data_IF_176315465068
#
_entry.id   IF_176315465068
#
_cell.length_a   1.000
_cell.length_b   1.000
_cell.length_c   1.000
_cell.angle_alpha   90.00
_cell.angle_beta   90.00
_cell.angle_gamma   90.00
#
_symmetry.space_group_name_H-M   'P 1'
#
loop_
_entity.id
_entity.type
_entity.pdbx_description
1 polymer ?
#
# COMPACT_ATOMS: atom_id res chain seq x y z
N UNK A 1 50.26 11.58 -16.06
CA UNK A 1 49.49 12.17 -15.36
C UNK A 1 48.21 12.70 -15.66
N UNK A 2 48.21 13.22 -17.40
CA UNK A 2 47.00 13.93 -17.67
C UNK A 2 45.62 12.61 -18.01
N UNK A 3 46.33 11.21 -17.93
CA UNK A 3 44.92 10.19 -18.32
C UNK A 3 44.73 9.48 -17.60
N UNK A 4 44.88 9.73 -16.34
CA UNK A 4 44.18 9.07 -14.81
C UNK A 4 43.29 9.72 -13.88
N UNK A 5 43.55 11.25 -14.40
CA UNK A 5 42.78 12.07 -14.24
C UNK A 5 40.91 11.86 -15.30
N UNK A 6 41.37 11.91 -16.05
CA UNK A 6 40.13 11.12 -16.91
C UNK A 6 39.41 10.24 -16.44
N UNK A 7 39.95 9.20 -16.09
CA UNK A 7 39.18 7.51 -15.79
C UNK A 7 38.63 8.18 -14.25
N UNK A 8 39.40 8.74 -13.51
CA UNK A 8 38.26 9.04 -12.19
C UNK A 8 37.31 9.79 -12.60
N UNK A 9 37.71 10.74 -12.98
CA UNK A 9 36.07 11.93 -13.45
C UNK A 9 35.04 10.91 -14.01
N UNK A 10 35.48 9.94 -14.97
CA UNK A 10 34.41 9.49 -15.61
C UNK A 10 34.08 8.30 -14.88
N UNK A 11 34.92 7.33 -13.49
CA UNK A 11 33.85 7.01 -12.87
C UNK A 11 33.62 7.28 -11.62
N UNK A 12 33.55 8.54 -11.21
CA UNK A 12 32.85 9.72 -10.44
C UNK A 12 32.27 9.71 -11.49
N UNK A 13 31.75 10.43 -12.58
CA UNK A 13 30.95 10.73 -13.05
C UNK A 13 29.13 9.23 -13.39
N UNK A 14 30.02 8.38 -14.18
CA UNK A 14 29.37 6.71 -13.61
C UNK A 14 28.44 6.36 -12.78
N UNK A 15 29.37 7.22 -11.34
CA UNK A 15 28.87 6.43 -10.46
C UNK A 15 27.40 7.54 -9.02
N UNK A 16 28.00 8.73 -9.83
CA UNK A 16 26.94 9.85 -9.50
C UNK A 16 25.57 10.13 -10.18
N UNK A 17 25.77 8.99 -11.53
CA UNK A 17 24.28 8.55 -12.26
C UNK A 17 23.76 7.68 -11.95
N UNK A 18 24.47 6.96 -11.10
CA UNK A 18 23.52 4.94 -10.39
C UNK A 18 22.60 5.64 -9.28
N UNK A 19 22.29 7.09 -9.25
CA UNK A 19 20.92 6.38 -8.66
C UNK A 19 20.04 5.87 -9.13
N UNK A 20 20.07 4.61 -9.63
CA UNK A 20 18.98 4.01 -9.57
C UNK A 20 17.53 3.85 -9.29
N UNK A 21 16.98 4.53 -9.43
CA UNK A 21 15.34 5.14 -8.66
C UNK A 21 15.50 3.24 -8.21
N UNK A 22 15.34 3.09 -6.54
CA UNK A 22 14.47 2.08 -6.17
C UNK A 22 13.30 2.23 -6.68
N UNK A 23 12.93 0.87 -7.32
CA UNK A 23 11.44 0.38 -7.23
C UNK A 23 10.61 -0.63 -6.49
N UNK A 24 9.53 0.07 -5.85
CA UNK A 24 8.93 -0.90 -4.91
C UNK A 24 7.88 -1.41 -5.73
N UNK A 25 7.53 -2.73 -6.45
CA UNK A 25 6.54 -3.14 -6.48
C UNK A 25 5.57 -3.66 -5.80
N UNK A 26 4.46 -4.18 -5.35
CA UNK A 26 3.78 -4.89 -4.84
C UNK A 26 2.48 -5.56 -5.22
N UNK A 27 2.19 -6.50 -5.37
CA UNK A 27 0.87 -7.21 -5.67
C UNK A 27 0.27 -7.63 -4.71
N UNK A 28 -0.95 -6.87 -4.29
CA UNK A 28 -2.18 -7.36 -3.04
C UNK A 28 -2.70 -8.39 -3.12
N UNK A 29 -3.00 -9.10 -2.26
CA UNK A 29 -3.96 -10.73 -2.80
C UNK A 29 -4.73 -10.97 -1.78
N UNK A 30 -5.97 -10.85 -1.52
CA UNK A 30 -6.94 -11.76 -0.74
C UNK A 30 -8.23 -12.57 -1.75
N UNK A 31 -7.38 -14.14 -2.23
CA UNK A 31 -8.34 -14.71 -2.74
C UNK A 31 -8.20 -16.10 -2.20
N UNK A 32 -7.74 -16.85 -1.82
CA UNK A 32 -7.77 -18.29 -1.38
C UNK A 32 -7.05 -19.10 -0.33
N UNK A 33 -6.93 -19.40 0.92
CA UNK A 33 -8.38 -20.26 1.10
C UNK A 33 -9.07 -19.46 1.99
N UNK A 34 -9.17 -18.06 1.79
CA UNK A 34 -9.52 -17.48 3.50
C UNK A 34 -11.56 -16.81 3.01
N UNK A 35 -11.95 -16.92 4.18
CA UNK A 35 -13.48 -16.64 3.53
C UNK A 35 -13.33 -15.52 3.35
N UNK A 36 -14.13 -14.90 2.32
CA UNK A 36 -14.29 -14.17 1.13
C UNK A 36 -14.85 -12.52 2.59
N UNK A 37 -14.14 -11.47 2.61
CA UNK A 37 -14.98 -10.64 3.18
C UNK A 37 -16.31 -10.00 2.76
N UNK A 38 -17.26 -9.41 3.81
CA UNK A 38 -18.59 -9.36 3.90
C UNK A 38 -18.88 -7.77 3.96
N UNK A 39 -20.28 -7.48 3.65
CA UNK A 39 -20.78 -5.77 3.41
C UNK A 39 -20.77 -5.51 4.72
N UNK A 40 -20.95 -6.20 5.66
CA UNK A 40 -21.13 -6.23 7.14
C UNK A 40 -20.42 -6.97 7.88
N UNK A 41 -19.59 -6.72 9.02
CA UNK A 41 -18.80 -7.74 9.93
C UNK A 41 -18.98 -8.95 10.31
N UNK A 42 -18.93 -9.84 10.01
CA UNK A 42 -19.33 -10.95 9.90
C UNK A 42 -20.69 -11.58 9.02
N UNK A 43 -21.26 -10.61 8.60
CA UNK A 43 -22.44 -11.15 7.70
C UNK A 43 -21.96 -12.00 7.09
N UNK A 44 -23.23 -12.43 6.09
CA UNK A 44 -23.34 -13.52 5.05
C UNK A 44 -23.16 -12.92 3.87
N UNK A 45 -23.07 -11.79 3.23
CA UNK A 45 -23.08 -11.30 2.16
C UNK A 45 -21.91 -10.69 1.93
N UNK A 46 -20.71 -11.18 1.37
CA UNK A 46 -19.80 -10.74 0.22
C UNK A 46 -19.75 -9.37 -0.21
N UNK A 47 -19.00 -8.43 -0.62
CA UNK A 47 -18.44 -7.65 -0.67
C UNK A 47 -18.77 -7.51 -2.08
N UNK A 48 -19.19 -6.83 -2.19
CA UNK A 48 -19.79 -6.65 -4.39
C UNK A 48 -18.59 -6.29 -4.74
N UNK A 49 -18.25 -7.01 -5.77
CA UNK A 49 -17.49 -6.28 -7.60
C UNK A 49 -17.56 -5.16 -7.53
N UNK A 50 -16.57 -4.53 -7.09
CA UNK A 50 -16.35 -2.69 -7.68
C UNK A 50 -16.20 -2.37 -6.45
N UNK A 51 -15.99 -2.57 -5.15
CA UNK A 51 -15.94 -1.72 -4.13
C UNK A 51 -14.55 -1.11 -4.00
N UNK A 52 -14.81 0.21 -3.40
CA UNK A 52 -12.54 0.24 -3.89
C UNK A 52 -12.46 0.41 -2.44
N UNK A 53 -10.97 -0.03 -2.81
CA UNK A 53 -9.98 -0.74 -1.52
C UNK A 53 -9.19 0.98 -1.65
N UNK A 54 -8.55 1.63 -0.88
CA UNK A 54 -7.46 2.16 -0.73
C UNK A 54 -6.34 1.91 0.23
N UNK A 55 -5.40 2.28 -0.10
CA UNK A 55 -4.16 2.16 0.26
C UNK A 55 -3.93 3.44 1.24
N UNK A 56 -3.28 3.46 2.80
CA UNK A 56 -2.99 4.53 3.65
C UNK A 56 -1.24 4.07 3.73
N UNK A 57 -1.01 5.50 4.24
CA UNK A 57 0.41 5.16 4.95
C UNK A 57 0.31 5.29 6.60
N UNK A 58 0.82 4.77 7.79
CA UNK A 58 0.92 4.67 8.41
C UNK A 58 2.36 5.70 8.95
N UNK A 59 2.06 6.85 9.32
CA UNK A 59 3.54 7.74 9.01
C UNK A 59 4.17 8.17 10.51
N UNK A 60 3.08 7.40 11.63
CA UNK A 60 3.95 8.19 12.89
C UNK A 60 3.78 6.51 13.76
N UNK A 61 3.79 5.49 13.08
CA UNK A 61 4.24 4.30 13.76
C UNK A 61 2.84 3.64 15.06
N UNK A 62 1.57 4.34 15.02
CA UNK A 62 0.68 4.71 16.21
C UNK A 62 -0.19 3.24 15.54
N UNK A 63 -0.40 2.95 14.41
CA UNK A 63 -1.62 1.99 13.91
C UNK A 63 -2.31 2.67 12.75
N UNK A 64 -3.11 1.60 12.29
CA UNK A 64 -4.19 3.02 11.12
C UNK A 64 -5.15 3.37 12.00
N UNK A 65 -5.23 4.68 11.63
CA UNK A 65 -6.01 5.67 12.36
C UNK A 65 -6.41 6.89 11.08
N UNK A 66 -7.51 7.75 11.57
CA UNK A 66 -8.09 8.63 10.65
C UNK A 66 -7.42 9.70 10.11
N UNK A 67 -6.20 9.63 10.43
CA UNK A 67 -5.34 11.34 10.37
C UNK A 67 -4.29 10.43 9.28
N UNK A 68 -4.27 9.14 9.23
CA UNK A 68 -2.82 8.57 8.55
C UNK A 68 -3.38 9.20 7.16
N UNK A 69 -2.60 9.65 6.23
CA UNK A 69 -3.04 10.21 4.79
C UNK A 69 -2.71 8.75 3.70
N UNK A 70 -3.40 8.72 2.48
CA UNK A 70 -2.84 8.08 1.35
C UNK A 70 -1.71 8.73 0.98
N UNK A 71 -0.92 7.47 0.24
CA UNK A 71 0.08 7.60 -0.39
C UNK A 71 0.66 8.76 -1.17
N UNK A 72 1.42 9.68 -1.16
CA UNK A 72 1.48 11.35 -1.87
C UNK A 72 1.74 10.71 -4.15
N UNK A 73 0.62 10.85 -4.12
CA UNK A 73 0.77 10.65 -6.20
C UNK A 73 1.33 11.62 -6.80
N UNK A 74 2.19 11.07 -7.54
CA UNK A 74 2.89 12.12 -8.36
C UNK A 74 2.06 12.37 -9.28
N UNK A 75 1.56 13.02 -10.00
CA UNK A 75 0.89 13.74 -10.70
C UNK A 75 1.02 13.43 -12.55
N UNK A 76 2.25 13.36 -12.91
CA UNK A 76 2.92 13.22 -13.87
C UNK A 76 4.21 12.38 -14.09
N UNK A 77 4.41 11.33 -14.00
CA UNK A 77 5.46 10.91 -14.33
C UNK A 77 6.13 10.93 -15.72
N UNK A 78 7.24 11.03 -15.90
CA UNK A 78 8.48 10.93 -15.14
C UNK A 78 8.83 11.93 -14.48
N UNK A 79 8.53 13.19 -14.66
CA UNK A 79 9.02 14.74 -14.26
C UNK A 79 8.08 14.59 -12.42
N UNK A 80 8.77 14.03 -11.67
CA UNK A 80 7.94 14.16 -10.33
C UNK A 80 9.65 15.28 -9.76
N UNK A 81 9.70 16.37 -9.69
CA UNK A 81 10.32 17.32 -9.02
C UNK A 81 9.71 17.78 -7.97
N UNK A 82 8.67 16.93 -7.00
CA UNK A 82 8.86 17.20 -5.75
C UNK A 82 9.24 15.69 -5.22
N UNK A 83 9.81 15.86 -3.48
CA UNK A 83 10.40 15.00 -2.59
C UNK A 83 10.01 13.90 -3.02
N UNK A 84 8.81 13.16 -2.92
CA UNK A 84 7.83 12.22 -3.15
C UNK A 84 7.94 11.92 -4.41
N UNK A 85 8.76 10.86 -5.35
CA UNK A 85 8.41 10.38 -6.48
C UNK A 85 7.43 8.89 -6.90
N UNK A 86 6.17 9.10 -6.31
CA UNK A 86 5.34 7.94 -6.31
C UNK A 86 4.53 7.64 -7.39
N UNK A 87 4.77 6.82 -8.08
CA UNK A 87 3.85 6.19 -10.05
C UNK A 87 2.57 5.82 -9.18
N UNK A 88 1.93 5.88 -8.60
CA UNK A 88 1.05 5.29 -7.50
C UNK A 88 0.04 4.70 -7.88
N UNK A 89 -0.77 3.79 -7.40
CA UNK A 89 -2.25 3.55 -7.60
C UNK A 89 -2.54 3.58 -6.10
N UNK A 90 -3.46 4.65 -5.32
CA UNK A 90 -3.57 4.48 -4.08
C UNK A 90 -5.11 4.02 -3.92
N UNK A 91 -5.64 3.19 -4.98
CA UNK A 91 -6.80 2.99 -4.66
C UNK A 91 -7.10 1.77 -5.47
N UNK A 92 -7.57 0.68 -5.44
CA UNK A 92 -7.98 -0.01 -6.59
C UNK A 92 -9.38 -0.61 -6.49
N UNK A 93 -9.96 -1.74 -7.21
CA UNK A 93 -11.57 -2.19 -6.58
C UNK A 93 -11.44 -3.37 -6.19
N UNK A 94 -11.83 -3.95 -5.28
CA UNK A 94 -12.26 -5.23 -4.70
C UNK A 94 -12.59 -6.07 -6.32
N UNK A 95 -12.27 -6.37 -6.87
CA UNK A 95 -12.55 -7.44 -7.98
C UNK A 95 -11.16 -8.27 -8.57
N UNK A 96 -11.36 -9.22 -8.19
CA UNK A 96 -11.16 -10.50 -9.11
C UNK A 96 -11.12 -10.90 -10.08
N UNK A 97 -12.24 -10.03 -10.98
CA UNK A 97 -12.98 -10.19 -12.36
C UNK A 97 -12.02 -10.82 -13.34
N UNK A 98 -11.14 -9.77 -13.45
CA UNK A 98 -10.13 -9.88 -14.38
C UNK A 98 -9.50 -11.60 -14.47
N UNK A 99 -9.27 -12.27 -13.07
CA UNK A 99 -8.86 -13.40 -12.88
C UNK A 99 -9.53 -14.44 -12.33
N UNK A 100 -10.75 -14.10 -12.26
CA UNK A 100 -11.98 -15.02 -11.88
C UNK A 100 -12.55 -15.48 -10.65
N UNK A 101 -11.74 -14.32 -9.44
CA UNK A 101 -11.88 -14.94 -8.18
C UNK A 101 -13.45 -14.69 -7.23
N UNK A 102 -14.41 -13.58 -7.85
CA UNK A 102 -15.34 -13.23 -7.00
C UNK A 102 -15.90 -12.47 -6.08
N UNK A 103 -16.85 -12.37 -5.69
CA UNK A 103 -16.96 -11.01 -4.66
C UNK A 103 -16.19 -11.12 -3.47
N UNK A 104 -15.94 -10.36 -2.56
CA UNK A 104 -15.16 -10.13 -1.21
C UNK A 104 -13.87 -10.69 -1.45
N UNK A 105 -13.20 -10.79 -2.58
CA UNK A 105 -12.12 -11.16 -2.87
C UNK A 105 -10.94 -9.98 -4.02
N UNK A 106 -9.63 -9.75 -3.98
CA UNK A 106 -9.39 -8.97 -5.39
C UNK A 106 -8.32 -9.44 -5.30
N UNK A 107 -7.51 -9.27 -6.13
CA UNK A 107 -5.87 -9.13 -6.72
C UNK A 107 -5.31 -7.46 -7.38
N UNK A 108 -4.53 -7.35 -7.16
CA UNK A 108 -4.20 -5.47 -7.66
C UNK A 108 -3.74 -6.15 -9.30
N UNK A 109 -3.99 -5.78 -10.33
CA UNK A 109 -3.43 -5.07 -11.41
C UNK A 109 -3.88 -4.10 -11.81
N UNK A 110 -2.92 -3.07 -12.08
CA UNK A 110 -1.92 -3.17 -11.88
C UNK A 110 -1.30 -2.82 -10.09
N UNK A 111 0.10 -3.51 -9.71
CA UNK A 111 0.76 -3.79 -8.76
C UNK A 111 0.73 -2.11 -8.02
N UNK A 112 0.72 -2.49 -6.67
CA UNK A 112 1.01 -1.33 -5.79
C UNK A 112 2.57 -0.32 -6.01
N UNK A 113 3.08 0.05 -6.64
CA UNK A 113 4.63 0.81 -7.52
C UNK A 113 4.71 2.33 -6.69
N UNK A 114 5.91 2.26 -5.90
CA UNK A 114 6.41 3.20 -5.48
C UNK A 114 8.10 3.14 -6.20
N UNK A 115 8.41 4.76 -6.67
CA UNK A 115 9.47 4.55 -7.37
C UNK A 115 10.52 5.92 -6.12
N UNK A 116 11.37 6.02 -5.89
CA UNK A 116 12.43 6.75 -5.35
C UNK A 116 12.54 6.27 -3.86
N UNK A 117 12.86 6.84 -2.56
CA UNK A 117 13.07 6.38 -1.28
C UNK A 117 11.99 6.25 -0.51
N UNK A 118 11.70 5.21 -0.21
CA UNK A 118 10.75 4.98 1.05
C UNK A 118 10.59 5.60 2.00
N UNK A 119 9.70 6.66 2.44
CA UNK A 119 9.34 7.69 3.59
C UNK A 119 9.42 6.45 4.94
N UNK A 120 10.14 6.61 5.79
CA UNK A 120 10.50 5.71 6.83
C UNK A 120 9.27 5.98 8.17
N UNK A 121 8.55 5.38 8.74
CA UNK A 121 8.66 4.25 8.43
C UNK A 121 7.38 3.68 7.20
N UNK A 122 8.23 2.65 6.73
CA UNK A 122 7.27 1.97 5.79
C UNK A 122 5.94 0.98 5.60
N UNK A 123 5.42 1.67 6.54
CA UNK A 123 3.88 1.35 6.55
C UNK A 123 2.95 1.36 6.52
N UNK A 124 2.18 0.76 5.54
CA UNK A 124 1.21 0.65 5.01
C UNK A 124 -0.05 -0.03 5.34
N UNK A 125 -1.43 0.30 5.40
CA UNK A 125 -2.53 -0.69 5.10
C UNK A 125 -3.79 -0.44 4.14
N UNK A 126 -4.74 -1.54 4.46
CA UNK A 126 -5.78 -0.89 3.66
C UNK A 126 -7.04 -0.81 4.12
N UNK A 127 -7.73 0.05 3.36
CA UNK A 127 -9.60 0.32 3.72
C UNK A 127 -10.03 0.05 2.70
N UNK A 128 -11.34 -0.61 3.38
CA UNK A 128 -12.80 -0.86 2.16
C UNK A 128 -13.69 -0.06 2.53
N UNK A 129 -14.54 0.88 2.01
CA UNK A 129 -15.18 1.83 2.20
C UNK A 129 -16.67 0.96 1.45
N UNK A 130 -17.88 1.66 2.32
CA UNK A 130 -19.00 1.65 1.61
C UNK A 130 -19.16 2.47 0.06
N UNK A 131 -19.98 2.24 -0.27
CA UNK A 131 -20.54 3.17 -1.41
C UNK A 131 -20.40 4.47 -1.16
N UNK A 132 -20.55 4.82 0.04
CA UNK A 132 -21.01 6.48 0.36
C UNK A 132 -19.23 6.84 0.20
N UNK A 133 -18.06 5.83 0.20
CA UNK A 133 -16.66 6.46 0.37
C UNK A 133 -16.53 7.44 1.57
N UNK A 134 -17.21 7.25 2.18
CA UNK A 134 -17.05 7.70 4.00
C UNK A 134 -16.96 6.66 4.46
N UNK A 135 -17.74 5.42 4.59
CA UNK A 135 -17.99 4.43 6.04
C UNK A 135 -17.24 3.50 5.55
N UNK A 136 -15.99 3.04 6.92
CA UNK A 136 -15.01 2.31 6.32
C UNK A 136 -15.61 0.94 7.25
N UNK A 137 -15.34 -0.31 6.17
CA UNK A 137 -16.19 -1.36 5.97
C UNK A 137 -14.99 -2.35 6.81
N UNK A 138 -13.72 -2.44 6.71
CA UNK A 138 -12.67 -3.29 6.88
C UNK A 138 -11.31 -2.65 6.90
N UNK A 139 -10.65 -2.68 7.72
CA UNK A 139 -9.06 -1.80 7.85
C UNK A 139 -8.16 -2.85 7.98
N UNK A 140 -6.98 -3.20 7.44
CA UNK A 140 -6.30 -4.57 7.29
C UNK A 140 -5.37 -4.22 8.54
N UNK A 141 -4.65 -5.02 8.30
CA UNK A 141 -3.12 -5.91 9.64
C UNK A 141 -2.34 -4.47 8.55
N UNK A 142 -1.53 -3.91 9.26
CA UNK A 142 -0.04 -2.85 8.82
C UNK A 142 1.02 -3.77 7.83
N UNK A 143 1.33 -4.00 6.60
CA UNK A 143 2.18 -4.36 5.64
C UNK A 143 3.44 -3.51 5.80
N UNK A 144 4.63 -4.16 5.18
CA UNK A 144 5.79 -3.19 4.94
C UNK A 144 5.98 -3.58 2.79
N UNK A 145 6.17 -2.50 2.66
CA UNK A 145 7.00 -2.78 0.89
C UNK A 145 8.53 -2.56 1.21
N UNK A 146 9.25 -3.47 0.29
CA UNK A 146 10.82 -3.33 0.57
C UNK A 146 10.80 -3.57 -1.18
N UNK A 147 12.23 -3.07 -1.57
CA UNK A 147 12.89 -3.20 -3.20
C UNK A 147 12.76 -4.45 -3.59
N UNK A 148 12.24 -4.03 -5.14
CA UNK A 148 11.81 -5.63 -5.75
C UNK A 148 10.38 -5.57 -6.11
N UNK A 149 10.35 -6.69 -6.62
CA UNK A 149 8.48 -7.49 -6.91
C UNK A 149 8.40 -8.26 -5.64
N UNK A 150 7.42 -7.81 -4.81
CA UNK A 150 6.25 -9.04 -4.20
C UNK A 150 4.98 -9.47 -4.20
N UNK A 151 4.61 -9.82 -3.64
CA UNK A 151 3.08 -10.61 -3.42
C UNK A 151 2.81 -10.54 -1.93
N UNK A 152 1.45 -10.15 -1.35
CA UNK A 152 1.33 -9.82 0.06
C UNK A 152 -0.13 -10.23 0.03
N UNK A 153 -0.15 -11.35 0.89
CA UNK A 153 -1.17 -11.96 0.90
C UNK A 153 -2.29 -11.47 2.13
N UNK A 154 -2.87 -11.43 2.21
CA UNK A 154 -4.20 -10.86 3.07
C UNK A 154 -4.97 -12.38 3.48
N UNK A 155 -5.26 -12.70 4.46
CA UNK A 155 -6.05 -13.60 4.96
C UNK A 155 -7.37 -13.36 5.50
N UNK A 156 -8.64 -13.73 6.04
CA UNK A 156 -9.46 -13.02 7.11
C UNK A 156 -9.36 -12.43 8.52
N UNK A 157 -7.89 -13.30 8.76
CA UNK A 157 -7.36 -13.06 10.22
C UNK A 157 -6.92 -11.00 10.32
N UNK A 158 -6.42 -10.97 8.79
CA UNK A 158 -5.48 -10.07 8.60
C UNK A 158 -6.81 -8.80 8.21
N UNK A 159 -7.75 -8.50 8.98
CA UNK A 159 -8.82 -7.77 8.36
C UNK A 159 -9.11 -7.00 9.80
N UNK A 160 -9.93 -5.90 9.91
CA UNK A 160 -10.41 -5.40 11.34
C UNK A 160 -11.69 -5.05 11.07
N UNK A 161 -12.90 -5.47 11.69
CA UNK A 161 -14.10 -4.30 11.25
C UNK A 161 -14.06 -3.01 11.53
N UNK A 162 -14.60 -2.51 10.31
CA UNK A 162 -14.81 -0.82 10.58
C UNK A 162 -13.72 0.34 10.44
N UNK A 163 -14.06 1.58 11.10
CA UNK A 163 -12.67 2.41 10.92
C UNK A 163 -11.50 2.19 12.18
N UNK A 164 -11.92 1.15 12.95
CA UNK A 164 -10.96 0.94 14.33
C UNK A 164 -10.66 -0.17 14.19
N UNK A 165 -9.34 -0.28 13.53
CA UNK A 165 -8.65 -1.29 14.19
C UNK A 165 -8.38 -1.80 15.30
N UNK A 166 -7.75 -2.51 16.70
CA UNK A 166 -7.28 -2.56 17.63
C UNK A 166 -6.28 -1.30 18.16
N UNK A 167 -7.15 -0.55 18.37
CA UNK A 167 -6.88 0.80 18.95
C UNK A 167 -5.96 0.36 20.36
N UNK A 168 -4.44 0.65 20.59
CA UNK A 168 -4.10 0.15 21.43
C UNK A 168 -4.62 0.47 22.64
N UNK A 169 -5.00 0.52 22.98
CA UNK A 169 -5.55 1.32 24.61
C UNK A 169 -5.07 0.72 25.34
N UNK A 170 -3.95 2.16 25.33
CA UNK A 170 -3.18 1.93 26.83
C UNK A 170 -4.25 1.90 28.00
N UNK A 171 -4.01 0.62 28.48
CA UNK A 171 -4.85 1.06 29.97
C UNK A 171 -3.79 1.38 30.87
N UNK A 172 -3.68 2.54 30.78
CA UNK A 172 -3.01 3.72 32.22
C UNK A 172 -3.75 3.04 33.30
N UNK A 173 -3.07 1.86 33.84
CA UNK A 173 -3.16 1.00 34.86
C UNK A 173 -2.97 2.04 36.42
N UNK A 174 -3.53 3.85 35.88
CA UNK A 174 -3.22 4.55 36.80
C UNK A 174 -4.15 5.27 37.21
N UNK A 175 -5.52 5.20 37.43
CA UNK A 175 -6.48 6.18 38.26
C UNK A 175 -7.64 4.77 38.78
#
# INVERSE_FOLDING_TARGET
MKRWTQYVLALALVLITQQAMAQFNAILIHAEPSAALTTTCGGATPIPDGTIVKIFWDTDSDGPDNEDPQPILCTNPPDCNDPFNSVNFIEFEMNGVFQGLGAGFFLTDPAFSCTGTIPTPNRYYLRIYEPDNTTVLWTSTIFSVVVGLQEIYFTDLDWTCGSVGPQCTVIDESE
#
